data_IF_413426368896
#
_entry.id   IF_413426368896
#
_cell.length_a   1.000
_cell.length_b   1.000
_cell.length_c   1.000
_cell.angle_alpha   90.00
_cell.angle_beta   90.00
_cell.angle_gamma   90.00
#
_symmetry.space_group_name_H-M   'P 1'
#
loop_
_entity.id
_entity.type
_entity.pdbx_description
1 polymer ?
#
# COMPACT_ATOMS: atom_id res chain seq x y z
N UNK A 1 -39.82 44.65 -1.30
CA UNK A 1 -38.69 44.61 -0.96
C UNK A 1 -37.61 44.03 -2.03
N UNK A 2 -36.60 45.36 -1.74
CA UNK A 2 -35.29 45.20 -2.39
C UNK A 2 -34.09 46.03 -1.41
N UNK A 3 -32.75 45.68 -1.10
CA UNK A 3 -31.77 46.01 -1.64
C UNK A 3 -30.94 44.37 -1.70
N UNK A 4 -30.22 44.28 -2.36
CA UNK A 4 -29.00 45.10 -3.67
C UNK A 4 -27.73 44.82 -2.25
N UNK A 5 -27.08 43.91 -2.22
CA UNK A 5 -25.56 44.32 -1.54
C UNK A 5 -24.55 43.73 -2.61
N UNK A 6 -23.98 44.59 -3.25
CA UNK A 6 -23.22 44.65 -3.93
C UNK A 6 -21.44 43.71 -3.19
N UNK A 7 -21.81 42.77 -4.19
CA UNK A 7 -20.08 41.98 -3.84
C UNK A 7 -19.33 42.79 -3.59
N UNK A 8 -18.43 42.91 -2.50
CA UNK A 8 -16.85 43.78 -2.43
C UNK A 8 -16.17 42.84 -2.60
N UNK A 9 -15.60 43.80 -4.33
CA UNK A 9 -14.95 43.22 -5.36
C UNK A 9 -13.42 43.70 -4.42
N UNK A 10 -13.01 42.47 -3.89
CA UNK A 10 -11.73 42.18 -3.61
C UNK A 10 -10.75 43.17 -4.34
N UNK A 11 -9.67 43.62 -4.36
CA UNK A 11 -8.85 43.42 -5.41
C UNK A 11 -7.74 42.24 -4.84
N UNK A 12 -8.92 41.37 -5.63
CA UNK A 12 -8.44 40.02 -5.57
C UNK A 12 -7.29 40.12 -6.82
N UNK A 13 -6.10 39.76 -6.90
CA UNK A 13 -4.98 39.74 -7.60
C UNK A 13 -5.66 38.47 -8.35
N UNK A 14 -6.03 38.95 -9.46
CA UNK A 14 -6.15 38.38 -10.59
C UNK A 14 -5.00 37.27 -11.28
N UNK A 15 -4.79 35.83 -10.95
CA UNK A 15 -4.11 34.90 -11.09
C UNK A 15 -4.23 34.65 -12.82
N UNK A 16 -3.16 34.89 -13.03
CA UNK A 16 -2.74 34.76 -15.09
C UNK A 16 -3.12 33.21 -14.60
N UNK A 17 -4.16 33.25 -16.11
CA UNK A 17 -4.30 31.63 -16.32
C UNK A 17 -2.59 30.27 -16.68
N UNK A 18 -2.11 31.30 -16.52
CA UNK A 18 -1.19 30.99 -17.55
C UNK A 18 -0.42 30.50 -16.13
N UNK A 19 0.09 30.83 -14.78
CA UNK A 19 0.20 30.62 -13.47
C UNK A 19 -0.15 29.64 -12.98
N UNK A 20 -1.59 28.92 -13.27
CA UNK A 20 -2.24 27.72 -12.96
C UNK A 20 -1.91 27.26 -14.06
N UNK A 21 -1.70 26.90 -15.03
CA UNK A 21 -1.81 26.15 -15.84
C UNK A 21 0.15 25.64 -15.74
N UNK A 22 0.89 26.24 -15.34
CA UNK A 22 2.54 25.84 -15.48
C UNK A 22 2.51 24.71 -14.21
N UNK A 23 2.02 24.91 -13.20
CA UNK A 23 1.84 24.82 -11.81
C UNK A 23 1.06 23.30 -11.95
N UNK A 24 -0.24 22.97 -12.79
CA UNK A 24 -0.29 21.59 -12.83
C UNK A 24 0.48 20.82 -13.82
N UNK A 25 1.04 21.57 -15.27
CA UNK A 25 1.66 21.14 -16.03
C UNK A 25 2.69 20.44 -15.28
N UNK A 26 3.44 20.88 -13.81
CA UNK A 26 4.88 20.40 -13.31
C UNK A 26 3.88 19.31 -11.96
N UNK A 27 3.13 19.60 -11.69
CA UNK A 27 2.23 18.54 -10.97
C UNK A 27 2.38 16.90 -11.42
N UNK A 28 1.48 16.95 -12.67
CA UNK A 28 1.54 15.76 -14.10
C UNK A 28 2.74 14.97 -14.38
N UNK A 29 3.71 16.16 -14.28
CA UNK A 29 5.30 15.49 -14.39
C UNK A 29 5.65 14.89 -13.84
N UNK A 30 5.58 15.44 -12.43
CA UNK A 30 6.17 14.58 -11.21
C UNK A 30 5.35 13.40 -11.07
N UNK A 31 3.98 13.11 -10.98
CA UNK A 31 2.80 12.82 -10.57
C UNK A 31 3.05 11.35 -11.46
N UNK A 32 3.42 11.49 -12.81
CA UNK A 32 3.92 10.48 -13.66
C UNK A 32 5.29 9.52 -13.27
N UNK A 33 6.02 10.45 -12.45
CA UNK A 33 7.15 9.73 -11.89
C UNK A 33 6.95 9.03 -10.99
N UNK A 34 6.07 9.53 -9.80
CA UNK A 34 5.88 8.96 -8.28
C UNK A 34 4.81 8.26 -8.86
N UNK A 35 3.97 7.86 -9.23
CA UNK A 35 2.65 6.80 -8.97
C UNK A 35 3.68 5.39 -9.54
N UNK A 36 4.62 5.41 -10.46
CA UNK A 36 5.20 3.66 -10.42
C UNK A 36 6.17 3.46 -9.29
N UNK A 37 6.97 4.70 -8.70
CA UNK A 37 7.59 4.15 -7.98
C UNK A 37 7.14 4.31 -6.60
N UNK A 38 6.08 4.54 -6.48
CA UNK A 38 5.60 4.64 -5.03
C UNK A 38 4.47 3.13 -5.22
N UNK A 39 4.10 2.18 -6.24
CA UNK A 39 3.70 1.03 -6.60
C UNK A 39 5.01 0.14 -6.22
N UNK A 40 6.17 0.54 -6.68
CA UNK A 40 7.33 -0.90 -6.25
C UNK A 40 7.13 -1.02 -4.48
N UNK A 41 7.30 0.53 -4.59
CA UNK A 41 7.74 0.72 -2.92
C UNK A 41 6.22 -0.15 -1.93
N UNK A 42 5.31 -0.04 -2.25
CA UNK A 42 4.08 -0.88 -1.67
C UNK A 42 4.38 -2.11 -1.56
N UNK A 43 4.91 -2.63 -2.87
CA UNK A 43 5.10 -4.26 -3.16
C UNK A 43 6.30 -4.71 -2.03
N UNK A 44 7.68 -3.84 -2.04
CA UNK A 44 8.70 -3.98 -1.24
C UNK A 44 7.89 -3.62 0.36
N UNK A 45 7.41 -3.28 0.82
CA UNK A 45 6.59 -3.06 2.02
C UNK A 45 5.62 -3.66 2.11
N UNK A 46 4.61 -4.78 1.10
CA UNK A 46 4.05 -6.24 1.68
C UNK A 46 4.72 -7.13 1.72
N UNK A 47 6.11 -7.47 1.45
CA UNK A 47 7.35 -8.63 1.12
C UNK A 47 8.22 -8.29 2.50
N UNK A 48 8.20 -7.11 3.37
CA UNK A 48 8.65 -6.98 4.74
C UNK A 48 8.16 -7.34 5.55
N UNK A 49 6.77 -6.77 5.43
CA UNK A 49 5.56 -7.77 6.06
C UNK A 49 5.43 -8.84 6.29
N UNK A 50 5.37 -9.34 4.98
CA UNK A 50 5.37 -11.40 4.71
C UNK A 50 5.95 -11.59 5.17
N UNK A 51 7.64 -11.54 5.30
CA UNK A 51 8.67 -11.91 5.44
C UNK A 51 8.39 -11.86 7.30
N UNK A 52 8.06 -11.04 8.26
CA UNK A 52 8.04 -11.04 9.48
C UNK A 52 7.15 -12.14 10.07
N UNK A 53 6.33 -12.71 9.44
CA UNK A 53 5.23 -13.96 9.56
C UNK A 53 6.08 -14.94 9.87
N UNK A 54 6.78 -15.26 8.70
CA UNK A 54 7.43 -16.56 9.06
C UNK A 54 8.36 -16.65 9.60
N UNK A 55 9.35 -15.49 9.52
CA UNK A 55 10.30 -15.38 10.85
C UNK A 55 9.56 -15.82 12.34
N UNK A 56 8.78 -14.67 12.80
CA UNK A 56 7.78 -14.97 13.69
C UNK A 56 7.45 -16.57 14.33
N UNK A 57 7.21 -17.43 13.14
CA UNK A 57 6.84 -18.58 13.40
C UNK A 57 7.96 -19.75 13.52
N UNK A 58 9.00 -19.67 12.41
CA UNK A 58 10.72 -20.23 12.81
C UNK A 58 10.87 -19.99 14.26
N UNK A 59 10.63 -18.95 14.78
CA UNK A 59 11.63 -18.48 16.09
C UNK A 59 10.96 -19.33 17.30
N UNK A 60 9.29 -19.49 17.16
CA UNK A 60 8.21 -20.14 17.86
C UNK A 60 8.77 -21.62 17.67
N UNK A 61 8.99 -22.25 17.17
CA UNK A 61 9.15 -23.78 16.25
C UNK A 61 10.87 -23.81 16.73
N UNK A 62 11.34 -22.62 16.65
CA UNK A 62 13.07 -23.49 17.19
C UNK A 62 12.84 -22.82 18.69
N UNK A 63 12.16 -22.35 19.49
CA UNK A 63 11.64 -22.15 20.68
C UNK A 63 11.09 -23.53 21.67
N UNK A 64 10.43 -24.51 20.50
CA UNK A 64 9.65 -25.07 20.77
C UNK A 64 10.60 -26.76 20.99
N UNK A 65 11.05 -26.39 20.22
CA UNK A 65 11.61 -28.04 19.42
C UNK A 65 13.23 -27.86 20.65
N UNK A 66 13.59 -26.75 21.20
CA UNK A 66 14.23 -26.65 22.28
C UNK A 66 13.87 -27.37 23.48
N UNK A 67 13.15 -26.67 23.73
CA UNK A 67 12.72 -27.18 25.03
C UNK A 67 11.39 -29.16 24.79
N UNK A 68 11.92 -29.62 23.57
CA UNK A 68 11.35 -31.00 23.73
C UNK A 68 11.86 -31.52 23.08
N UNK A 69 12.81 -31.79 22.83
CA UNK A 69 14.37 -32.88 22.47
C UNK A 69 14.26 -32.66 21.15
N UNK A 70 14.42 -31.68 20.36
CA UNK A 70 14.49 -31.12 19.07
C UNK A 70 12.75 -31.44 18.19
N UNK A 71 11.77 -32.18 19.22
CA UNK A 71 10.56 -32.75 18.49
C UNK A 71 9.97 -31.11 17.63
N UNK A 72 9.07 -30.66 16.27
CA UNK A 72 8.38 -30.51 15.98
C UNK A 72 7.35 -30.64 16.23
N UNK A 73 5.87 -29.22 16.54
CA UNK A 73 5.01 -29.50 16.20
C UNK A 73 4.53 -30.40 15.11
N UNK A 74 3.27 -31.19 15.34
CA UNK A 74 2.58 -31.66 13.95
C UNK A 74 1.82 -30.95 12.98
N UNK A 75 2.42 -30.49 12.09
CA UNK A 75 1.65 -30.17 11.03
C UNK A 75 0.07 -31.11 10.11
N UNK A 76 -0.48 -31.23 11.03
CA UNK A 76 -1.65 -31.52 9.56
C UNK A 76 -2.16 -30.71 8.77
N UNK A 77 -1.49 -30.82 7.53
CA UNK A 77 -1.95 -30.57 6.27
C UNK A 77 -3.64 -30.82 5.88
N UNK A 78 -4.42 -30.05 6.24
CA UNK A 78 -5.92 -30.60 5.80
C UNK A 78 -5.54 -29.93 4.48
N UNK A 79 -6.21 -31.53 3.43
CA UNK A 79 -6.04 -31.31 2.06
C UNK A 79 -7.68 -31.13 1.20
N UNK A 80 -7.85 -29.93 1.50
CA UNK A 80 -8.85 -29.54 0.05
C UNK A 80 -7.78 -29.39 -1.04
N UNK A 81 -8.71 -29.85 -1.99
CA UNK A 81 -8.14 -30.08 -3.22
C UNK A 81 -8.20 -28.65 -3.67
N UNK A 82 -7.00 -28.12 -3.55
CA UNK A 82 -7.20 -26.15 -3.56
C UNK A 82 -5.70 -26.62 -5.30
N UNK A 83 -5.62 -27.44 -5.71
CA UNK A 83 -4.70 -27.36 -6.78
C UNK A 83 -5.07 -27.75 -7.93
N UNK A 84 -6.04 -26.62 -8.35
CA UNK A 84 -6.87 -26.56 -9.39
C UNK A 84 -7.53 -25.11 -9.76
N UNK A 85 -7.13 -24.11 -8.56
CA UNK A 85 -7.45 -22.68 -9.60
C UNK A 85 -6.27 -22.20 -9.78
N UNK A 86 -5.74 -22.05 -11.03
CA UNK A 86 -4.31 -20.74 -11.41
C UNK A 86 -5.24 -19.37 -11.58
N UNK A 87 -5.90 -19.08 -10.32
CA UNK A 87 -6.89 -17.54 -10.31
C UNK A 87 -6.20 -16.62 -8.99
N UNK A 88 -5.60 -15.92 -9.17
CA UNK A 88 -4.93 -15.02 -8.03
C UNK A 88 -4.65 -15.27 -6.85
N UNK A 89 -3.24 -15.83 -6.32
CA UNK A 89 -2.61 -15.85 -5.36
C UNK A 89 -1.63 -14.56 -5.71
N UNK A 90 -2.58 -13.42 -5.40
CA UNK A 90 -1.46 -12.30 -5.27
C UNK A 90 -1.97 -12.42 -3.90
N UNK A 91 -0.52 -12.96 -2.74
CA UNK A 91 -0.97 -13.08 -1.17
C UNK A 91 -0.62 -12.09 -0.56
N UNK A 92 -1.80 -11.20 -0.61
CA UNK A 92 -1.29 -10.23 0.38
C UNK A 92 -1.19 -11.50 2.01
N UNK A 93 0.05 -11.20 2.21
CA UNK A 93 1.13 -11.98 3.23
C UNK A 93 0.33 -13.53 3.84
N UNK A 94 -0.25 -13.87 3.03
CA UNK A 94 -0.70 -15.07 3.33
C UNK A 94 -1.51 -16.04 2.52
#
# INVERSE_FOLDING_TARGET
MRLAQGDKRGRGYAFTLIELLVVIAVIALLMALLVPALGAAREQARRAVCLSNPRQLTTAWLTYADEHDGRLVSGHAFSTNVYGDGRRLTPGCL
#
